data_IF_477461925784
#
_entry.id   IF_477461925784
#
_cell.length_a   1.000
_cell.length_b   1.000
_cell.length_c   1.000
_cell.angle_alpha   90.00
_cell.angle_beta   90.00
_cell.angle_gamma   90.00
#
_symmetry.space_group_name_H-M   'P 1'
#
loop_
_entity.id
_entity.type
_entity.pdbx_description
1 polymer ?
#
# COMPACT_ATOMS: atom_id res chain seq x y z
N UNK A 1 -7.64 -2.49 21.58
CA UNK A 1 -6.28 -2.79 21.06
C UNK A 1 -6.61 -2.32 19.11
N UNK A 2 -5.69 -1.51 19.42
CA UNK A 2 -5.76 -0.63 17.54
C UNK A 2 -5.71 -1.84 16.65
N UNK A 3 -6.08 -2.19 15.53
CA UNK A 3 -6.19 -2.79 14.35
C UNK A 3 -5.24 -1.85 13.85
N UNK A 4 -3.80 -2.21 14.11
CA UNK A 4 -2.59 -1.48 13.37
C UNK A 4 -2.27 -1.84 12.05
N UNK A 5 -3.33 -2.09 11.14
CA UNK A 5 -3.43 -2.46 9.61
C UNK A 5 -3.84 -1.26 9.02
N UNK A 6 -2.84 -0.81 8.04
CA UNK A 6 -2.91 0.42 6.89
C UNK A 6 -3.21 -0.25 5.76
N UNK A 7 -3.81 0.07 4.69
CA UNK A 7 -3.74 -0.18 3.02
C UNK A 7 -3.72 1.18 2.73
N UNK A 8 -2.50 0.71 1.80
CA UNK A 8 -2.05 1.87 0.73
C UNK A 8 -2.94 1.97 -0.51
N UNK A 9 -3.06 2.28 -1.04
CA UNK A 9 -3.65 2.23 -2.36
C UNK A 9 -2.97 3.24 -3.48
N UNK A 10 -3.90 2.49 -4.34
CA UNK A 10 -3.76 3.98 -5.83
C UNK A 10 -1.92 4.51 -5.70
N UNK A 11 -0.63 3.36 -5.31
CA UNK A 11 0.55 3.82 -5.42
C UNK A 11 1.08 3.57 -6.68
N UNK A 12 2.14 4.51 -7.32
CA UNK A 12 3.11 3.79 -7.71
C UNK A 12 4.10 3.42 -7.26
N UNK A 13 5.47 2.15 -7.89
CA UNK A 13 6.32 1.41 -7.52
C UNK A 13 7.52 2.09 -8.24
N UNK A 14 8.86 2.52 -7.66
CA UNK A 14 9.94 2.85 -8.52
C UNK A 14 9.92 1.40 -9.21
N UNK A 15 10.57 1.22 -10.82
CA UNK A 15 10.70 0.12 -11.13
C UNK A 15 9.71 -0.94 -11.82
N UNK A 16 8.13 -0.54 -11.58
CA UNK A 16 7.57 -1.17 -11.88
C UNK A 16 6.11 -0.57 -12.59
N UNK A 17 5.46 -1.01 -13.19
CA UNK A 17 4.19 -0.24 -13.93
C UNK A 17 3.49 -0.42 -12.65
N UNK A 18 2.03 0.37 -13.43
CA UNK A 18 0.70 0.23 -12.84
C UNK A 18 0.66 0.82 -11.53
N UNK A 19 -0.76 0.61 -11.01
CA UNK A 19 -0.55 1.23 -9.99
C UNK A 19 -0.89 -0.06 -8.91
N UNK A 20 -0.46 0.24 -7.22
CA UNK A 20 -0.05 -0.92 -6.41
C UNK A 20 -1.44 -0.61 -5.58
N UNK A 21 -1.41 -1.61 -4.57
CA UNK A 21 -1.91 -2.01 -3.20
C UNK A 21 -0.81 -2.50 -2.48
N UNK A 22 -0.60 -1.67 -1.30
CA UNK A 22 0.25 -2.22 -0.67
C UNK A 22 -0.30 -2.41 0.86
N UNK A 23 -0.50 -3.60 1.68
CA UNK A 23 -1.14 -3.62 2.93
C UNK A 23 0.23 -3.84 4.21
N UNK A 24 0.08 -3.02 5.02
CA UNK A 24 0.92 -3.30 6.63
C UNK A 24 -0.02 -3.27 7.43
N UNK A 25 0.68 -4.62 8.49
CA UNK A 25 -0.36 -5.04 9.38
C UNK A 25 0.78 -4.88 10.61
N UNK A 26 1.22 -4.33 12.43
CA UNK A 26 1.85 -4.43 12.89
C UNK A 26 3.45 -3.64 12.14
N UNK A 27 3.36 -2.68 12.11
CA UNK A 27 4.39 -1.99 11.25
C UNK A 27 5.26 -3.36 10.28
N UNK A 28 4.90 -4.21 9.61
CA UNK A 28 5.32 -5.34 9.18
C UNK A 28 4.29 -4.66 7.45
N UNK A 29 4.69 -4.70 5.82
CA UNK A 29 4.50 -5.31 4.99
C UNK A 29 3.92 -6.58 4.89
N UNK A 30 2.51 -6.72 4.65
CA UNK A 30 2.12 -8.10 4.48
C UNK A 30 1.84 -8.84 3.00
N UNK A 31 1.50 -8.04 2.03
CA UNK A 31 1.12 -7.35 0.73
C UNK A 31 1.45 -6.46 0.13
N UNK A 32 2.32 -7.07 -0.93
CA UNK A 32 2.45 -6.19 -2.12
C UNK A 32 2.16 -6.48 -3.75
N UNK A 33 0.61 -5.83 -3.51
CA UNK A 33 0.24 -6.60 -4.89
C UNK A 33 -0.46 -5.47 -6.20
N UNK A 34 -0.77 -5.87 -7.50
CA UNK A 34 -1.03 -5.01 -8.05
C UNK A 34 -2.69 -4.72 -8.01
N UNK A 35 -3.14 -3.18 -8.10
CA UNK A 35 -4.31 -2.63 -7.56
C UNK A 35 -5.57 -3.53 -8.08
N UNK A 36 -5.47 -3.53 -9.02
CA UNK A 36 -6.02 -4.79 -10.03
C UNK A 36 -6.82 -6.04 -9.71
N UNK A 37 -5.86 -6.31 -8.79
CA UNK A 37 -6.22 -7.64 -8.13
C UNK A 37 -5.98 -7.53 -6.53
N UNK A 38 -5.90 -6.74 -6.13
CA UNK A 38 -6.31 -6.36 -4.53
C UNK A 38 -7.29 -5.77 -3.74
N UNK A 39 -7.64 -7.30 -2.87
CA UNK A 39 -8.23 -7.10 -2.33
C UNK A 39 -8.82 -5.97 -1.52
N UNK A 40 -10.28 -5.12 -1.71
CA UNK A 40 -10.89 -3.91 -1.06
C UNK A 40 -9.85 -3.61 0.51
N UNK A 41 -9.78 -3.02 0.58
CA UNK A 41 -8.82 -2.08 1.78
C UNK A 41 -10.18 -2.52 3.07
N UNK A 42 -9.33 -3.42 4.18
CA UNK A 42 -10.31 -3.97 5.13
C UNK A 42 -9.33 -2.69 6.59
N UNK A 43 -10.33 -1.71 6.81
CA UNK A 43 -9.14 -0.89 8.06
C UNK A 43 -9.21 0.42 7.66
N UNK A 44 -8.17 1.05 8.31
CA UNK A 44 -7.23 2.37 7.91
C UNK A 44 -6.58 2.24 5.78
N UNK A 45 -7.17 3.08 5.10
CA UNK A 45 -6.85 3.26 3.51
C UNK A 45 -6.11 4.81 3.75
N UNK A 46 -4.65 4.52 3.40
CA UNK A 46 -3.87 5.89 2.95
C UNK A 46 -3.99 5.77 1.16
N UNK A 47 -5.09 6.63 0.65
CA UNK A 47 -4.97 6.60 -1.26
C UNK A 47 -3.38 7.76 -1.55
N UNK A 48 -2.93 6.89 -2.14
CA UNK A 48 -1.94 7.89 -2.25
C UNK A 48 -1.86 8.70 -4.08
N UNK A 49 -3.16 8.32 -4.27
CA UNK A 49 -3.33 9.70 -5.67
C UNK A 49 -2.59 9.29 -6.71
N UNK A 50 -1.80 8.06 -7.25
CA UNK A 50 -1.17 8.00 -8.26
C UNK A 50 0.09 8.62 -7.99
N UNK A 51 0.62 8.94 -6.76
CA UNK A 51 2.02 9.10 -6.11
C UNK A 51 2.73 8.61 -6.28
N UNK A 52 4.06 8.40 -6.46
CA UNK A 52 5.09 7.51 -6.23
C UNK A 52 5.33 7.20 -4.53
N UNK A 53 5.29 5.74 -4.28
CA UNK A 53 6.14 5.34 -2.64
C UNK A 53 7.01 5.26 -3.26
N UNK A 54 8.04 5.98 -2.11
CA UNK A 54 9.57 5.41 -2.38
C UNK A 54 9.38 5.02 -0.66
N UNK A 55 10.89 4.47 -0.10
CA UNK A 55 11.22 4.09 0.96
C UNK A 55 11.91 5.45 1.78
N UNK A 56 11.99 5.51 2.56
CA UNK A 56 12.09 6.40 3.20
C UNK A 56 13.68 6.43 3.55
N UNK A 57 13.99 8.04 3.40
CA UNK A 57 15.63 8.50 3.21
C UNK A 57 16.19 7.52 4.21
N UNK A 58 17.44 7.03 4.29
CA UNK A 58 18.43 6.81 5.16
C UNK A 58 19.18 7.71 5.93
#
# INVERSE_FOLDING_TARGET
>A
MQNNSLTIRQARLQGREGLWQLTIENGRFRRIEPQETAPLAQGEALDAESGLLIPAVC
#
